data_IF_294221758647
#
_entry.id   IF_294221758647
#
_cell.length_a   1.000
_cell.length_b   1.000
_cell.length_c   1.000
_cell.angle_alpha   90.00
_cell.angle_beta   90.00
_cell.angle_gamma   90.00
#
_symmetry.space_group_name_H-M   'P 1'
#
loop_
_entity.id
_entity.type
_entity.pdbx_description
1 polymer ?
#
# COMPACT_ATOMS: atom_id res chain seq x y z
N UNK A 1 45.88 -87.99 40.37
CA UNK A 1 45.23 -88.92 41.51
C UNK A 1 44.83 -87.91 42.03
N UNK A 2 42.70 -88.57 41.99
CA UNK A 2 42.01 -88.19 42.75
C UNK A 2 41.02 -86.76 42.23
N UNK A 3 39.98 -87.37 41.73
CA UNK A 3 38.45 -86.70 41.97
C UNK A 3 38.09 -86.12 43.22
N UNK A 4 37.17 -84.92 42.64
CA UNK A 4 35.84 -84.69 43.54
C UNK A 4 34.55 -83.86 42.47
N UNK A 5 34.05 -84.25 42.56
CA UNK A 5 32.62 -83.65 41.72
C UNK A 5 31.90 -83.38 43.06
N UNK A 6 30.62 -82.93 43.05
CA UNK A 6 29.56 -82.01 42.62
C UNK A 6 28.96 -80.97 43.55
N UNK A 7 28.45 -80.08 43.13
CA UNK A 7 27.71 -78.61 44.13
C UNK A 7 26.37 -78.52 43.26
N UNK A 8 25.55 -79.32 42.97
CA UNK A 8 23.79 -78.18 42.37
C UNK A 8 23.36 -77.30 43.48
N UNK A 9 23.83 -76.25 42.78
CA UNK A 9 22.39 -75.08 43.58
C UNK A 9 21.65 -74.72 42.09
N UNK A 10 20.67 -74.41 42.83
CA UNK A 10 19.30 -73.95 41.95
C UNK A 10 19.09 -72.81 41.45
N UNK A 11 18.23 -72.38 39.76
CA UNK A 11 18.37 -70.98 39.63
C UNK A 11 17.27 -70.34 40.18
N UNK A 12 18.21 -68.94 40.80
CA UNK A 12 16.97 -67.79 41.15
C UNK A 12 16.38 -66.99 39.94
N UNK A 13 15.52 -67.13 39.66
CA UNK A 13 14.35 -66.20 39.14
C UNK A 13 14.21 -65.20 39.09
N UNK A 14 15.44 -63.86 38.42
CA UNK A 14 14.71 -62.65 38.32
C UNK A 14 13.70 -62.26 37.66
N UNK A 15 13.26 -61.50 37.95
CA UNK A 15 12.14 -60.98 37.52
C UNK A 15 12.47 -59.50 36.88
N UNK A 16 12.11 -59.53 35.46
CA UNK A 16 12.70 -58.11 35.20
C UNK A 16 11.97 -57.28 34.72
N UNK A 17 11.44 -56.30 35.52
CA UNK A 17 10.28 -55.45 35.67
C UNK A 17 10.39 -54.61 34.24
N UNK A 18 10.61 -54.94 33.23
CA UNK A 18 10.43 -53.77 31.65
C UNK A 18 9.17 -52.94 31.81
N UNK A 19 9.78 -51.18 32.26
CA UNK A 19 9.74 -50.52 32.39
C UNK A 19 9.51 -49.36 30.68
N UNK A 20 8.83 -49.30 29.92
CA UNK A 20 8.02 -49.22 29.18
C UNK A 20 8.04 -47.63 29.26
N UNK A 21 8.95 -46.92 28.86
CA UNK A 21 8.72 -45.14 28.59
C UNK A 21 8.37 -45.18 27.36
N UNK A 22 6.75 -45.17 27.35
CA UNK A 22 6.04 -43.97 26.41
C UNK A 22 6.85 -42.48 26.12
N UNK A 23 7.85 -42.45 25.64
CA UNK A 23 7.81 -41.24 25.01
C UNK A 23 7.11 -40.73 23.86
N UNK A 24 5.69 -39.84 24.55
CA UNK A 24 5.26 -39.12 23.64
C UNK A 24 5.98 -38.07 23.09
N UNK A 25 6.26 -38.19 21.59
CA UNK A 25 6.92 -37.42 20.63
C UNK A 25 5.99 -36.11 20.03
N UNK A 26 6.20 -35.56 20.87
CA UNK A 26 5.54 -33.69 20.19
C UNK A 26 5.95 -34.47 18.09
N UNK A 27 5.17 -34.77 17.97
CA UNK A 27 4.86 -34.31 16.32
C UNK A 27 5.16 -33.05 16.32
N UNK A 28 5.80 -32.18 15.90
CA UNK A 28 5.69 -30.92 15.48
C UNK A 28 5.86 -31.14 14.27
N UNK A 29 4.63 -30.67 13.75
CA UNK A 29 4.44 -30.58 12.36
C UNK A 29 5.22 -29.82 11.74
N UNK A 30 6.27 -29.85 10.95
CA UNK A 30 6.43 -29.04 9.84
C UNK A 30 5.39 -28.43 9.11
N UNK A 31 4.74 -27.42 9.34
CA UNK A 31 3.80 -26.75 8.50
C UNK A 31 5.07 -26.75 7.21
N UNK A 32 4.76 -27.05 6.19
CA UNK A 32 5.38 -26.80 4.56
C UNK A 32 5.17 -25.03 4.46
N UNK A 33 6.18 -24.63 3.84
CA UNK A 33 6.06 -23.21 3.60
C UNK A 33 5.00 -22.76 2.69
N UNK A 34 4.75 -24.30 1.99
CA UNK A 34 3.90 -24.37 0.72
C UNK A 34 2.62 -24.45 0.57
N UNK A 35 2.08 -24.55 1.95
CA UNK A 35 0.71 -24.57 2.78
C UNK A 35 -0.03 -23.71 3.12
N UNK A 36 0.80 -22.21 3.29
CA UNK A 36 0.37 -21.03 3.68
C UNK A 36 -1.16 -20.62 2.86
N UNK A 37 -2.13 -19.76 2.98
CA UNK A 37 -2.83 -19.43 2.07
C UNK A 37 -2.21 -17.68 1.67
N UNK A 38 -1.95 -17.22 0.24
CA UNK A 38 -1.64 -16.28 -0.44
C UNK A 38 -2.24 -15.83 -0.58
N UNK A 39 -2.07 -14.54 -0.09
CA UNK A 39 -2.59 -13.01 -0.82
C UNK A 39 -1.58 -12.06 -1.67
N UNK A 40 -1.78 -11.93 -2.73
CA UNK A 40 -1.05 -11.32 -3.82
C UNK A 40 -1.44 -9.60 -3.70
N UNK A 41 -0.45 -8.62 -4.15
CA UNK A 41 -1.03 -7.58 -3.79
C UNK A 41 -0.44 -6.39 -4.91
N UNK A 42 -1.22 -5.89 -5.43
CA UNK A 42 -0.08 -5.08 -6.73
C UNK A 42 0.88 -3.93 -6.90
N UNK A 43 0.06 -2.99 -5.56
CA UNK A 43 0.89 -2.24 -4.77
C UNK A 43 1.33 -1.73 -3.41
N UNK A 44 2.63 -1.29 -2.53
CA UNK A 44 3.08 -1.51 -1.93
C UNK A 44 2.14 -0.64 -0.77
N UNK A 45 1.55 0.37 -1.03
CA UNK A 45 0.28 0.98 -0.20
C UNK A 45 -0.66 -0.16 -0.30
N UNK A 46 -0.98 -0.62 -0.98
CA UNK A 46 -2.48 -1.68 -0.69
C UNK A 46 -1.17 -3.01 -0.02
N UNK A 47 -0.20 -3.15 0.00
CA UNK A 47 0.42 -4.35 0.32
C UNK A 47 0.29 -4.05 1.50
N UNK A 48 0.88 -2.85 2.38
CA UNK A 48 1.20 -2.29 4.13
C UNK A 48 -0.59 -2.52 4.58
N UNK A 49 -1.48 -2.22 3.75
CA UNK A 49 -2.97 -2.16 4.29
C UNK A 49 -3.72 -3.86 4.55
N UNK A 50 -3.50 -4.55 3.64
CA UNK A 50 -3.80 -5.81 3.42
C UNK A 50 -2.46 -6.76 4.72
N UNK A 51 -1.88 -6.57 4.70
CA UNK A 51 -0.62 -7.02 5.84
C UNK A 51 -1.40 -6.36 7.08
N UNK A 52 -1.60 -5.47 7.31
CA UNK A 52 -2.27 -5.10 8.68
C UNK A 52 -3.31 -5.52 9.24
N UNK A 53 -4.47 -5.89 8.05
CA UNK A 53 -5.69 -7.02 8.02
C UNK A 53 -5.46 -8.70 8.19
N UNK A 54 -4.29 -9.49 7.33
CA UNK A 54 -3.92 -10.35 7.19
C UNK A 54 -3.29 -10.86 8.22
N UNK A 55 -2.27 -9.80 9.07
CA UNK A 55 -1.56 -10.47 10.21
C UNK A 55 -0.53 -11.66 9.50
N UNK A 56 -0.53 -12.98 10.42
CA UNK A 56 0.31 -13.99 10.49
C UNK A 56 -0.72 -14.63 9.93
N UNK A 57 -1.75 -14.39 9.59
CA UNK A 57 -3.05 -15.99 9.23
C UNK A 57 -2.56 -16.35 7.40
N UNK A 58 -2.52 -15.57 6.46
CA UNK A 58 -1.67 -15.57 5.56
C UNK A 58 -0.50 -14.87 5.11
N UNK A 59 0.25 -15.16 4.13
CA UNK A 59 1.38 -14.41 3.27
C UNK A 59 1.32 -13.66 2.16
N UNK A 60 1.29 -12.38 2.71
CA UNK A 60 0.96 -11.23 1.81
C UNK A 60 2.45 -11.19 0.53
N UNK A 61 2.54 -11.31 -0.54
CA UNK A 61 3.20 -11.00 -1.62
C UNK A 61 3.14 -9.65 -2.32
N UNK A 62 3.73 -8.72 -2.00
CA UNK A 62 3.89 -7.30 -2.99
C UNK A 62 4.63 -7.11 -3.89
N UNK A 63 3.92 -7.14 -4.74
CA UNK A 63 4.48 -6.84 -6.25
C UNK A 63 5.33 -5.96 -6.74
N UNK A 64 4.55 -4.53 -6.35
CA UNK A 64 5.79 -3.19 -6.62
C UNK A 64 6.62 -2.92 -5.18
N UNK A 65 7.49 -2.61 -6.01
CA UNK A 65 8.96 -2.10 -5.17
C UNK A 65 8.99 -0.84 -4.23
N UNK A 66 9.44 -0.94 -2.93
CA UNK A 66 9.43 0.65 -2.25
C UNK A 66 10.26 1.45 -3.15
N UNK A 67 9.44 2.86 -3.71
CA UNK A 67 10.15 4.06 -4.39
C UNK A 67 9.73 3.51 -5.84
N UNK A 68 8.96 2.82 -5.97
CA UNK A 68 8.39 2.33 -7.66
C UNK A 68 7.17 3.37 -7.67
N UNK A 69 7.30 3.31 -8.90
CA UNK A 69 5.76 4.92 -9.29
C UNK A 69 4.78 3.21 -10.06
N UNK A 70 3.62 3.69 -9.53
CA UNK A 70 2.49 2.52 -9.85
C UNK A 70 1.62 2.58 -11.21
N UNK A 71 1.95 3.57 -11.88
CA UNK A 71 1.84 3.56 -12.94
C UNK A 71 2.41 3.24 -14.15
N UNK A 72 4.01 3.21 -13.67
CA UNK A 72 4.99 2.46 -14.37
C UNK A 72 6.10 1.23 -14.36
N UNK A 73 5.60 0.78 -13.44
CA UNK A 73 5.69 -0.67 -12.62
C UNK A 73 5.55 -1.96 -13.68
N UNK A 74 6.03 -2.33 -14.02
CA UNK A 74 5.84 -3.78 -14.96
C UNK A 74 6.20 -5.58 -13.77
N UNK A 75 5.86 -6.03 -13.96
CA UNK A 75 6.08 -7.79 -13.81
C UNK A 75 6.98 -8.55 -14.04
N UNK A 76 7.98 -9.14 -13.57
CA UNK A 76 8.60 -10.40 -14.27
C UNK A 76 7.79 -11.17 -13.92
N UNK A 77 8.29 -12.21 -14.95
CA UNK A 77 7.42 -13.50 -15.38
C UNK A 77 7.21 -14.05 -13.72
N UNK A 78 8.33 -14.05 -12.98
CA UNK A 78 7.92 -14.92 -11.77
C UNK A 78 7.01 -14.45 -10.46
N UNK A 79 6.87 -12.78 -10.60
CA UNK A 79 6.16 -12.19 -10.75
C UNK A 79 4.28 -12.24 -11.11
N UNK A 80 4.44 -12.60 -12.25
CA UNK A 80 3.61 -12.82 -13.13
C UNK A 80 2.87 -14.44 -12.48
N UNK A 81 3.67 -15.57 -12.72
CA UNK A 81 3.08 -16.68 -12.24
C UNK A 81 3.09 -16.52 -10.57
N UNK A 82 3.10 -15.66 -10.02
CA UNK A 82 2.59 -15.45 -8.08
C UNK A 82 0.98 -15.08 -8.05
N UNK A 83 1.13 -14.82 -9.09
CA UNK A 83 -0.60 -13.69 -9.50
C UNK A 83 -1.37 -14.89 -9.26
N UNK A 84 -1.44 -16.11 -10.17
CA UNK A 84 -1.71 -17.67 -10.63
C UNK A 84 -2.14 -18.61 -10.03
N UNK A 85 -1.44 -18.52 -9.10
CA UNK A 85 -1.11 -19.21 -7.53
C UNK A 85 -1.59 -18.46 -6.14
N UNK A 86 -2.06 -17.26 -6.19
CA UNK A 86 -2.82 -16.67 -5.13
C UNK A 86 -3.91 -17.10 -4.80
N UNK A 87 -4.35 -17.28 -3.58
CA UNK A 87 -5.76 -17.12 -3.42
C UNK A 87 -6.75 -16.07 -3.38
N UNK A 88 -5.97 -14.95 -3.59
CA UNK A 88 -6.40 -13.75 -3.47
C UNK A 88 -5.53 -12.64 -4.52
N UNK A 89 -5.81 -12.21 -4.98
CA UNK A 89 -5.52 -10.40 -5.80
C UNK A 89 -5.84 -9.74 -5.43
N UNK A 90 -5.52 -9.01 -4.58
CA UNK A 90 -6.20 -7.31 -4.66
C UNK A 90 -5.32 -6.32 -5.00
N UNK A 91 -5.86 -5.52 -5.84
CA UNK A 91 -5.32 -4.74 -6.60
C UNK A 91 -6.04 -3.24 -6.85
N UNK A 92 -5.47 -2.23 -7.02
CA UNK A 92 -5.99 -1.06 -7.13
C UNK A 92 -6.88 -0.38 -8.19
N UNK A 93 -6.68 -1.11 -9.15
CA UNK A 93 -7.35 -0.87 -10.34
C UNK A 93 -7.51 0.47 -11.19
N UNK A 94 -8.66 1.17 -11.31
CA UNK A 94 -8.84 2.50 -12.25
C UNK A 94 -7.85 2.83 -12.60
N UNK A 95 -7.42 1.98 -13.63
CA UNK A 95 -6.46 2.56 -14.59
C UNK A 95 -4.95 2.89 -14.00
N UNK A 96 -4.66 2.97 -12.40
CA UNK A 96 -3.63 2.95 -11.97
C UNK A 96 -2.08 2.63 -12.38
N UNK A 97 -2.62 0.75 -12.21
CA UNK A 97 -1.36 -0.32 -12.98
C UNK A 97 -1.65 -0.90 -14.21
N UNK A 98 -1.56 0.38 -14.97
CA UNK A 98 -1.87 -0.40 -16.73
C UNK A 98 -1.14 -1.38 -17.25
N UNK A 99 0.24 -1.22 -17.02
CA UNK A 99 1.29 -2.75 -17.22
C UNK A 99 0.58 -4.22 -16.45
N UNK A 100 0.07 -4.00 -15.38
CA UNK A 100 0.00 -5.36 -14.71
C UNK A 100 -1.40 -5.94 -14.64
N UNK A 101 -2.73 -5.11 -14.88
CA UNK A 101 -4.13 -5.54 -15.31
C UNK A 101 -4.33 -6.12 -16.25
N UNK A 102 -3.43 -6.26 -17.25
CA UNK A 102 -3.71 -7.92 -18.08
C UNK A 102 -2.90 -9.41 -17.20
N UNK A 103 -2.05 -9.07 -16.51
CA UNK A 103 -1.75 -10.14 -15.68
C UNK A 103 -2.81 -10.57 -14.47
N UNK A 104 -3.36 -9.27 -13.66
CA UNK A 104 -5.03 -9.92 -13.24
C UNK A 104 -5.72 -10.45 -13.66
N UNK A 105 -5.62 -10.01 -15.07
CA UNK A 105 -6.89 -10.49 -15.58
C UNK A 105 -6.74 -11.69 -16.26
N UNK A 106 -5.65 -12.21 -16.48
CA UNK A 106 -5.20 -13.81 -16.89
C UNK A 106 -5.03 -14.37 -15.38
N UNK A 107 -5.00 -14.02 -14.10
CA UNK A 107 -5.48 -14.67 -13.19
C UNK A 107 -6.85 -15.32 -12.77
N UNK A 108 -7.47 -14.29 -12.90
CA UNK A 108 -8.82 -14.02 -12.92
C UNK A 108 -9.66 -15.20 -14.24
N UNK A 109 -9.18 -14.98 -15.01
CA UNK A 109 -9.39 -16.31 -15.87
C UNK A 109 -9.03 -17.67 -15.66
N UNK A 110 -8.04 -17.69 -15.61
CA UNK A 110 -7.83 -18.96 -14.34
C UNK A 110 -8.21 -19.15 -13.26
N UNK A 111 -9.45 -18.54 -12.72
CA UNK A 111 -10.06 -18.94 -11.91
C UNK A 111 -9.81 -18.52 -10.13
N UNK A 112 -8.54 -17.51 -10.43
CA UNK A 112 -8.19 -17.08 -8.77
C UNK A 112 -8.95 -15.95 -8.85
N UNK A 113 -9.57 -15.41 -7.35
CA UNK A 113 -10.14 -14.97 -6.84
C UNK A 113 -9.50 -13.34 -6.86
N UNK A 114 -10.39 -11.84 -7.25
CA UNK A 114 -9.41 -10.71 -7.59
C UNK A 114 -10.77 -9.75 -7.20
N UNK A 115 -9.79 -9.02 -6.59
CA UNK A 115 -10.62 -7.62 -5.72
C UNK A 115 -9.87 -6.20 -6.27
N UNK A 116 -11.02 -5.40 -7.19
CA UNK A 116 -10.57 -4.44 -7.20
C UNK A 116 -10.67 -3.60 -6.22
N UNK A 117 -10.08 -2.79 -4.81
CA UNK A 117 -10.40 -1.95 -4.15
C UNK A 117 -10.72 -0.52 -5.05
N UNK A 118 -10.36 0.60 -5.44
CA UNK A 118 -10.58 1.69 -6.20
C UNK A 118 -11.98 1.63 -6.79
N UNK A 119 -12.72 0.90 -7.30
CA UNK A 119 -13.51 0.62 -7.77
C UNK A 119 -15.02 0.79 -6.64
N UNK A 120 -14.85 -0.25 -5.21
CA UNK A 120 -15.41 -0.36 -4.04
C UNK A 120 -15.56 0.90 -2.86
N UNK A 121 -14.47 1.63 -3.40
CA UNK A 121 -14.15 2.70 -2.28
C UNK A 121 -14.75 3.88 -2.93
N UNK A 122 -16.24 4.10 -3.37
CA UNK A 122 -16.21 5.30 -3.83
C UNK A 122 -16.01 6.24 -4.23
N UNK A 123 -15.52 5.87 -5.73
CA UNK A 123 -14.42 6.66 -6.40
C UNK A 123 -14.67 7.78 -6.67
N UNK A 124 -14.31 9.00 -6.46
CA UNK A 124 -14.04 10.46 -7.12
C UNK A 124 -13.81 10.40 -8.63
N UNK A 125 -13.79 11.50 -9.46
CA UNK A 125 -13.82 11.65 -10.66
C UNK A 125 -12.67 12.96 -10.96
N UNK A 126 -11.81 12.69 -11.63
CA UNK A 126 -11.13 14.04 -12.09
C UNK A 126 -11.89 15.40 -12.50
N UNK A 127 -11.51 16.21 -11.76
CA UNK A 127 -12.40 17.65 -12.47
C UNK A 127 -11.61 18.27 -12.64
N UNK A 128 -12.13 19.15 -13.98
CA UNK A 128 -11.58 20.11 -14.84
C UNK A 128 -10.81 21.00 -14.41
N UNK A 129 -9.81 21.48 -14.28
CA UNK A 129 -8.76 22.05 -13.74
C UNK A 129 -8.73 23.66 -14.56
N UNK A 130 -7.99 24.68 -14.16
CA UNK A 130 -7.67 26.18 -14.67
C UNK A 130 -6.36 25.62 -15.43
N UNK A 131 -5.61 24.42 -15.00
CA UNK A 131 -4.43 24.54 -15.99
C UNK A 131 -4.16 23.80 -16.92
N UNK A 132 -5.37 23.77 -17.83
CA UNK A 132 -5.22 23.36 -19.16
C UNK A 132 -4.91 21.94 -19.22
N UNK A 133 -5.55 21.13 -18.10
CA UNK A 133 -5.48 19.50 -18.41
C UNK A 133 -6.15 19.25 -19.48
N UNK A 134 -6.11 17.83 -20.11
CA UNK A 134 -6.56 17.66 -21.18
C UNK A 134 -8.76 17.08 -20.50
N UNK A 135 -8.99 17.71 -21.30
CA UNK A 135 -10.42 17.59 -21.47
C UNK A 135 -11.20 15.95 -20.84
N UNK A 136 -10.45 15.45 -21.92
CA UNK A 136 -10.50 13.44 -21.90
C UNK A 136 -10.43 13.15 -20.78
N UNK A 137 -9.83 13.73 -19.72
CA UNK A 137 -9.39 13.13 -17.98
C UNK A 137 -10.84 13.50 -17.64
N UNK A 138 -11.58 14.81 -17.31
CA UNK A 138 -12.44 14.96 -16.85
C UNK A 138 -13.51 14.31 -16.84
N UNK A 139 -14.07 13.82 -15.52
CA UNK A 139 -14.58 12.94 -15.54
C UNK A 139 -14.57 11.18 -15.85
N UNK A 140 -13.28 10.85 -15.87
CA UNK A 140 -12.75 9.53 -15.15
C UNK A 140 -12.71 9.02 -14.18
N UNK A 141 -12.63 8.09 -13.51
CA UNK A 141 -12.47 7.94 -12.01
C UNK A 141 -11.12 8.04 -11.51
N UNK A 142 -11.24 8.82 -10.80
CA UNK A 142 -9.34 8.60 -9.90
C UNK A 142 -8.90 7.74 -8.97
N UNK A 143 -8.09 7.36 -9.49
CA UNK A 143 -7.35 5.59 -8.95
C UNK A 143 -7.18 6.36 -7.75
N UNK A 144 -6.41 7.27 -7.10
CA UNK A 144 -5.86 7.70 -6.14
C UNK A 144 -6.26 7.76 -4.40
N UNK A 145 -7.37 6.92 -4.60
CA UNK A 145 -8.71 6.80 -3.33
C UNK A 145 -7.47 6.79 -1.56
N UNK A 146 -6.55 6.40 -1.67
CA UNK A 146 -5.38 6.14 -0.33
C UNK A 146 -5.09 7.25 0.29
N UNK A 147 -5.03 8.93 -0.56
CA UNK A 147 -4.94 10.39 -0.02
C UNK A 147 -5.90 10.51 1.05
N UNK A 148 -7.11 10.04 1.08
CA UNK A 148 -8.11 10.04 1.90
C UNK A 148 -8.22 8.76 2.89
N UNK A 149 -8.03 9.08 4.35
CA UNK A 149 -7.85 8.04 5.23
C UNK A 149 -8.87 7.53 5.41
N UNK A 150 -10.05 8.12 5.30
CA UNK A 150 -11.56 7.59 5.56
C UNK A 150 -12.22 6.36 4.20
N UNK A 151 -11.54 6.95 2.75
CA UNK A 151 -11.22 5.98 2.02
C UNK A 151 -10.82 4.18 2.19
N UNK A 152 -9.43 4.63 3.18
CA UNK A 152 -8.51 3.44 3.50
C UNK A 152 -8.93 2.79 4.09
N UNK A 153 -10.28 3.18 5.12
CA UNK A 153 -11.20 2.89 6.43
C UNK A 153 -11.95 1.73 5.68
N UNK A 154 -12.65 2.19 4.52
CA UNK A 154 -13.67 1.38 3.81
C UNK A 154 -13.09 0.31 3.10
N UNK A 155 -11.30 0.44 2.10
CA UNK A 155 -11.03 -0.46 1.89
C UNK A 155 -10.39 -1.37 2.62
N UNK A 156 -10.36 -1.34 4.38
CA UNK A 156 -9.76 -2.07 4.74
C UNK A 156 -10.68 -2.92 5.62
N UNK A 157 -12.03 -2.59 5.26
CA UNK A 157 -13.21 -3.76 5.87
C UNK A 157 -13.57 -4.26 4.85
N UNK A 158 -13.31 -3.70 3.38
CA UNK A 158 -13.69 -4.51 2.29
C UNK A 158 -13.09 -5.71 1.92
N UNK A 159 -11.40 -5.28 2.30
CA UNK A 159 -9.88 -6.37 2.25
C UNK A 159 -10.62 -7.29 2.72
N UNK A 160 -10.76 -6.90 4.50
CA UNK A 160 -11.06 -7.71 5.12
C UNK A 160 -12.07 -8.89 5.26
N UNK A 161 -13.44 -8.37 4.61
CA UNK A 161 -14.46 -9.39 3.93
C UNK A 161 -13.89 -10.65 2.50
N UNK A 162 -12.87 -10.05 1.55
CA UNK A 162 -12.67 -10.49 0.77
C UNK A 162 -11.83 -11.87 0.66
N UNK A 163 -11.14 -11.43 2.30
CA UNK A 163 -9.66 -12.35 2.78
C UNK A 163 -10.83 -14.01 3.42
N UNK A 164 -11.70 -13.12 4.06
CA UNK A 164 -12.71 -14.22 4.57
C UNK A 164 -13.85 -15.20 4.25
N UNK A 165 -13.65 -14.51 2.81
CA UNK A 165 -14.88 -14.84 1.93
C UNK A 165 -13.55 -15.92 0.87
N UNK A 166 -12.69 -15.74 0.51
CA UNK A 166 -11.82 -16.42 -0.50
C UNK A 166 -10.64 -17.24 -0.20
N UNK A 167 -9.92 -16.72 1.14
CA UNK A 167 -8.69 -17.25 1.60
C UNK A 167 -9.30 -18.13 2.61
N UNK A 168 -9.18 -19.58 2.38
CA UNK A 168 -9.00 -20.55 3.27
C UNK A 168 -8.25 -20.66 3.92
N UNK A 169 -8.63 -20.93 5.43
CA UNK A 169 -7.85 -21.41 6.74
C UNK A 169 -7.50 -20.34 7.53
N UNK A 170 -7.56 -19.22 7.05
CA UNK A 170 -7.98 -17.55 8.00
C UNK A 170 -8.30 -17.94 9.27
N UNK A 171 -8.09 -17.44 9.95
CA UNK A 171 -8.97 -17.38 11.27
C UNK A 171 -9.74 -15.99 11.33
N UNK A 172 -11.45 -15.57 10.86
CA UNK A 172 -12.00 -14.86 10.58
C UNK A 172 -12.11 -13.82 11.42
N UNK A 173 -12.37 -14.40 13.12
CA UNK A 173 -11.79 -13.48 14.33
C UNK A 173 -10.97 -12.29 14.59
N UNK A 174 -9.84 -13.25 14.12
CA UNK A 174 -8.32 -12.45 13.98
C UNK A 174 -8.24 -11.34 12.92
N UNK A 175 -8.55 -11.79 11.74
CA UNK A 175 -8.72 -11.00 10.54
C UNK A 175 -9.82 -10.13 10.81
N UNK A 176 -11.00 -9.68 11.88
CA UNK A 176 -12.05 -8.45 11.64
C UNK A 176 -11.39 -7.74 13.33
N UNK A 177 -10.83 -8.60 14.35
CA UNK A 177 -10.44 -7.75 15.16
C UNK A 177 -8.99 -7.12 14.82
N UNK A 178 -8.13 -7.41 13.28
CA UNK A 178 -7.31 -6.56 13.22
C UNK A 178 -7.45 -5.52 12.21
N UNK A 179 -9.05 -5.74 11.45
CA UNK A 179 -9.52 -4.78 10.77
C UNK A 179 -10.29 -3.56 11.66
N UNK A 180 -10.81 -4.22 12.79
CA UNK A 180 -11.40 -3.38 13.44
C UNK A 180 -10.24 -2.16 14.46
N UNK A 181 -8.97 -2.87 14.60
CA UNK A 181 -7.51 -2.37 15.25
C UNK A 181 -7.19 -0.95 14.44
N UNK A 182 -7.18 -1.48 12.88
CA UNK A 182 -6.59 -0.78 11.95
C UNK A 182 -7.81 0.16 11.31
N UNK A 183 -8.83 -0.04 11.64
CA UNK A 183 -10.02 1.16 11.68
C UNK A 183 -9.84 2.38 12.96
N UNK A 184 -9.78 1.88 13.79
CA UNK A 184 -9.18 3.14 14.71
C UNK A 184 -8.08 3.52 14.89
N UNK A 185 -7.04 3.38 14.18
CA UNK A 185 -5.53 4.44 13.82
C UNK A 185 -5.94 4.90 12.70
N UNK A 186 -6.46 4.41 11.35
CA UNK A 186 -7.26 5.18 11.17
C UNK A 186 -7.88 6.80 11.24
N UNK A 187 -8.55 6.49 12.27
CA UNK A 187 -9.46 7.47 12.67
C UNK A 187 -8.68 8.52 13.25
N UNK A 188 -8.05 8.19 13.89
CA UNK A 188 -7.26 8.52 14.87
C UNK A 188 -6.11 9.38 14.08
N UNK A 189 -5.48 9.07 12.65
CA UNK A 189 -4.99 8.84 11.64
C UNK A 189 -5.78 10.63 10.89
N UNK A 190 -6.85 10.49 10.85
CA UNK A 190 -8.01 11.19 10.37
C UNK A 190 -7.90 12.57 11.06
N UNK A 191 -8.21 12.22 12.21
CA UNK A 191 -8.27 13.68 13.29
C UNK A 191 -6.80 14.83 13.60
N UNK A 192 -5.87 13.71 13.61
CA UNK A 192 -4.51 14.24 13.87
C UNK A 192 -4.14 15.50 12.20
N UNK A 193 -4.85 14.82 11.07
CA UNK A 193 -4.78 15.69 10.12
C UNK A 193 -5.62 17.32 9.90
N UNK A 194 -6.59 16.65 10.24
CA UNK A 194 -7.46 17.93 10.61
C UNK A 194 -7.16 18.61 11.30
N UNK A 195 -6.27 18.56 12.82
CA UNK A 195 -5.68 19.26 13.81
C UNK A 195 -4.19 20.03 12.99
N UNK A 196 -3.55 19.27 12.05
CA UNK A 196 -2.12 19.47 11.68
C UNK A 196 -2.69 20.64 10.82
N UNK A 197 -3.62 20.13 9.28
CA UNK A 197 -3.79 21.40 8.16
C UNK A 197 -4.61 22.56 8.89
N UNK A 198 -5.54 22.32 9.89
CA UNK A 198 -6.21 23.79 10.47
C UNK A 198 -4.98 24.69 11.34
N UNK A 199 -3.72 24.15 11.09
CA UNK A 199 -3.01 25.09 10.90
C UNK A 199 -2.74 26.21 10.12
N UNK A 200 -2.77 25.75 8.96
CA UNK A 200 -3.02 26.49 7.12
C UNK A 200 -3.82 27.64 7.70
N UNK A 201 -3.53 28.40 6.93
CA UNK A 201 -4.59 29.66 6.69
C UNK A 201 -5.39 29.22 5.49
N UNK A 202 -7.19 29.46 5.84
CA UNK A 202 -7.64 28.62 4.51
C UNK A 202 -7.18 29.11 3.42
N UNK A 203 -6.62 30.29 3.00
CA UNK A 203 -6.50 30.96 2.24
C UNK A 203 -4.72 30.26 1.28
N UNK A 204 -4.11 29.59 1.85
CA UNK A 204 -3.00 29.05 1.73
C UNK A 204 -3.11 27.47 1.77
N UNK A 205 -4.20 27.01 1.87
CA UNK A 205 -4.52 25.78 1.73
C UNK A 205 -4.67 25.22 0.06
N UNK A 206 -3.77 25.47 -0.52
CA UNK A 206 -3.72 25.19 -2.13
C UNK A 206 -2.44 24.86 -2.82
N UNK A 207 -3.08 23.63 -3.10
CA UNK A 207 -2.14 22.24 -3.56
C UNK A 207 -1.63 22.45 -5.18
N UNK A 208 -0.33 22.82 -5.73
CA UNK A 208 0.41 22.38 -6.92
C UNK A 208 1.32 21.45 -6.30
N UNK A 209 0.89 19.95 -7.65
CA UNK A 209 1.44 19.01 -7.41
C UNK A 209 2.26 18.48 -8.67
N UNK A 210 2.94 16.60 -8.37
CA UNK A 210 3.57 16.25 -9.75
C UNK A 210 2.87 16.06 -10.74
N UNK A 211 1.68 15.20 -10.46
CA UNK A 211 0.57 14.92 -11.29
C UNK A 211 -1.04 15.18 -10.42
N UNK A 212 -1.98 14.77 -10.97
CA UNK A 212 -3.03 15.10 -10.07
C UNK A 212 -3.69 13.94 -9.33
N UNK A 213 -2.67 13.63 -8.31
CA UNK A 213 -2.60 12.87 -7.27
C UNK A 213 -3.84 13.35 -5.66
N UNK A 214 -4.08 14.29 -5.43
CA UNK A 214 -4.53 14.73 -4.50
C UNK A 214 -5.84 14.95 -4.45
N UNK A 215 -6.65 14.64 -5.49
CA UNK A 215 -8.04 14.95 -5.51
C UNK A 215 -8.86 14.51 -3.83
N UNK A 216 -8.87 13.45 -3.83
CA UNK A 216 -9.44 12.97 -2.22
C UNK A 216 -9.50 13.71 -0.95
N UNK A 217 -7.51 13.66 -0.58
CA UNK A 217 -7.58 14.75 0.33
C UNK A 217 -7.74 15.81 0.29
N UNK A 218 -7.85 16.56 -1.21
CA UNK A 218 -8.48 18.00 -1.30
C UNK A 218 -9.77 18.14 -1.02
N UNK A 219 -10.77 17.09 -1.20
CA UNK A 219 -12.10 17.32 -1.17
C UNK A 219 -12.28 17.16 0.67
N UNK A 220 -11.72 16.01 0.97
CA UNK A 220 -11.51 15.54 2.58
C UNK A 220 -11.04 16.64 3.93
N UNK A 221 -9.84 17.55 3.28
CA UNK A 221 -9.29 18.52 4.42
C UNK A 221 -9.50 19.89 3.62
N UNK A 222 -10.30 20.07 2.64
CA UNK A 222 -10.38 21.11 2.17
C UNK A 222 -9.21 22.37 1.38
N UNK A 223 -8.80 21.56 0.87
CA UNK A 223 -7.36 22.12 -0.11
C UNK A 223 -8.52 22.78 -2.03
N UNK A 224 -7.74 23.58 -2.13
CA UNK A 224 -8.11 23.49 -3.41
C UNK A 224 -6.42 23.08 -4.78
N UNK A 225 -6.74 22.25 -5.17
CA UNK A 225 -5.63 21.87 -6.55
C UNK A 225 -6.05 23.53 -6.97
N UNK A 226 -4.91 23.75 -7.46
CA UNK A 226 -4.28 24.52 -8.31
C UNK A 226 -4.01 24.55 -9.63
N UNK A 227 -3.68 23.33 -9.40
CA UNK A 227 -2.79 22.80 -10.71
C UNK A 227 -1.57 21.77 -10.76
N UNK A 228 -1.45 20.76 -11.73
CA UNK A 228 0.06 20.27 -11.54
C UNK A 228 1.19 20.34 -12.48
N UNK A 229 2.23 19.81 -12.78
CA UNK A 229 3.20 20.04 -13.77
C UNK A 229 2.57 18.81 -14.93
N UNK A 230 2.12 17.98 -14.26
CA UNK A 230 1.97 16.83 -15.62
C UNK A 230 0.12 16.85 -15.61
N UNK A 231 -0.41 18.01 -16.44
CA UNK A 231 -1.57 18.04 -15.82
C UNK A 231 -2.43 16.66 -15.98
N UNK A 232 -2.16 15.47 -15.55
CA UNK A 232 -2.99 14.20 -15.58
C UNK A 232 -2.85 13.43 -14.54
N UNK A 233 -3.92 12.51 -14.26
CA UNK A 233 -3.77 11.64 -13.69
C UNK A 233 -2.79 10.65 -13.59
N UNK A 234 -1.76 10.65 -14.29
CA UNK A 234 -0.94 9.31 -14.84
C UNK A 234 0.44 10.09 -14.87
N UNK A 235 1.92 9.81 -14.13
CA UNK A 235 3.05 9.99 -14.32
C UNK A 235 3.64 9.82 -15.63
N UNK A 236 2.65 8.84 -16.86
CA UNK A 236 3.24 8.66 -18.10
C UNK A 236 3.14 9.66 -19.20
N UNK A 237 2.88 10.47 -18.76
CA UNK A 237 2.50 11.84 -19.79
C UNK A 237 3.49 12.60 -19.17
N UNK A 238 4.05 13.45 -20.16
CA UNK A 238 5.14 14.44 -20.17
C UNK A 238 4.83 15.77 -20.43
N UNK A 239 5.03 16.93 -19.38
CA UNK A 239 4.55 18.21 -19.77
C UNK A 239 4.80 19.11 -20.92
N UNK A 240 3.91 19.99 -21.28
CA UNK A 240 4.46 20.68 -22.76
C UNK A 240 5.39 22.14 -21.67
N UNK A 241 5.50 22.84 -22.97
CA UNK A 241 5.89 24.05 -22.50
C UNK A 241 5.24 25.08 -21.80
N UNK A 242 3.59 24.81 -22.97
CA UNK A 242 2.52 25.32 -22.54
C UNK A 242 2.02 25.12 -21.40
N UNK A 243 2.23 23.82 -21.07
CA UNK A 243 1.19 23.17 -19.45
C UNK A 243 2.21 24.07 -18.66
N UNK A 244 3.21 24.00 -18.20
CA UNK A 244 4.58 24.66 -17.86
C UNK A 244 4.11 26.20 -17.45
N UNK A 245 3.74 27.02 -18.42
CA UNK A 245 3.48 28.53 -18.41
C UNK A 245 2.13 28.29 -17.87
N UNK A 246 1.28 28.02 -18.28
CA UNK A 246 -0.27 27.83 -17.80
C UNK A 246 -0.17 27.95 -16.33
N UNK A 247 0.70 26.52 -15.98
CA UNK A 247 0.73 26.23 -14.06
C UNK A 247 1.53 27.65 -13.26
N UNK A 248 2.33 28.29 -14.08
CA UNK A 248 3.16 29.39 -13.48
C UNK A 248 2.19 30.52 -13.29
N UNK A 249 1.06 30.45 -14.32
CA UNK A 249 0.17 31.56 -14.04
C UNK A 249 -1.04 31.13 -12.92
N UNK A 250 -1.22 30.34 -13.03
CA UNK A 250 -2.18 30.05 -12.21
C UNK A 250 -1.65 29.82 -10.84
N UNK A 251 -0.41 29.74 -10.42
CA UNK A 251 0.22 29.63 -8.84
C UNK A 251 0.78 30.88 -8.45
N UNK A 252 0.87 32.13 -10.09
CA UNK A 252 1.03 33.65 -9.59
C UNK A 252 -0.30 34.10 -8.98
N UNK A 253 -1.69 33.75 -10.08
CA UNK A 253 -3.08 34.24 -9.33
C UNK A 253 -3.46 33.25 -8.23
N UNK A 254 -3.12 32.46 -7.88
CA UNK A 254 -3.31 32.10 -6.87
C UNK A 254 -2.36 32.57 -5.45
N UNK A 255 -1.60 32.67 -5.94
CA UNK A 255 -0.41 33.24 -4.61
C UNK A 255 0.56 32.14 -4.13
N UNK A 256 0.20 30.86 -4.58
CA UNK A 256 1.39 29.60 -4.55
C UNK A 256 2.64 29.73 -4.67
N UNK A 257 3.57 29.37 -3.52
CA UNK A 257 4.85 29.32 -3.83
C UNK A 257 5.45 27.94 -3.33
N UNK A 258 5.10 26.83 -3.48
CA UNK A 258 5.06 25.63 -3.61
C UNK A 258 4.60 24.73 -4.03
N UNK A 259 5.66 24.12 -4.47
CA UNK A 259 5.31 22.35 -5.68
C UNK A 259 5.57 21.67 -4.73
N UNK A 260 4.49 20.75 -5.17
CA UNK A 260 4.57 19.17 -4.24
C UNK A 260 5.39 18.10 -5.01
N UNK A 261 6.77 17.46 -5.02
CA UNK A 261 7.39 17.12 -5.71
C UNK A 261 6.90 15.22 -5.61
N UNK A 262 6.32 14.25 -6.10
CA UNK A 262 6.21 12.63 -5.90
C UNK A 262 7.54 12.44 -5.64
N UNK A 263 8.08 11.42 -4.22
CA UNK A 263 9.35 10.83 -4.20
C UNK A 263 9.52 9.68 -4.99
N UNK A 264 8.90 9.18 -5.78
CA UNK A 264 8.76 8.00 -6.64
C UNK A 264 8.99 8.82 -8.27
N UNK A 265 9.38 9.74 -8.60
CA UNK A 265 9.86 10.43 -9.68
C UNK A 265 11.06 10.98 -9.81
N UNK A 266 12.11 11.25 -10.51
CA UNK A 266 13.49 11.86 -10.78
C UNK A 266 13.20 13.13 -10.23
N UNK A 267 14.69 13.43 -9.20
CA UNK A 267 14.65 14.67 -8.62
C UNK A 267 14.73 15.50 -10.03
N UNK A 268 15.28 15.29 -11.15
CA UNK A 268 15.45 16.25 -12.09
C UNK A 268 14.25 16.73 -12.73
N UNK A 269 12.77 16.03 -12.43
CA UNK A 269 11.83 16.99 -12.40
C UNK A 269 11.58 18.50 -11.69
N UNK A 270 11.55 18.24 -10.66
CA UNK A 270 11.70 19.24 -9.24
C UNK A 270 13.00 20.17 -9.76
N UNK A 271 13.65 20.23 -9.82
CA UNK A 271 15.19 20.94 -10.34
C UNK A 271 14.68 21.57 -11.34
N UNK A 272 13.94 20.89 -12.89
CA UNK A 272 13.26 21.83 -14.01
C UNK A 272 11.89 22.96 -13.35
N UNK A 273 11.30 22.20 -12.48
CA UNK A 273 10.32 23.62 -11.92
C UNK A 273 10.80 24.56 -11.00
N UNK A 274 11.95 24.27 -10.62
CA UNK A 274 12.70 25.31 -10.19
C UNK A 274 13.13 26.40 -10.86
N UNK A 275 13.77 25.97 -11.80
CA UNK A 275 14.58 26.63 -12.76
C UNK A 275 13.00 27.91 -13.45
N UNK A 276 12.43 27.04 -13.73
CA UNK A 276 11.10 27.63 -14.61
C UNK A 276 10.10 28.60 -14.12
N UNK A 277 10.21 27.95 -12.71
CA UNK A 277 9.08 29.02 -11.81
C UNK A 277 9.97 30.00 -11.34
N UNK A 278 11.22 30.09 -11.08
CA UNK A 278 12.04 31.32 -10.13
C UNK A 278 12.61 31.23 -9.49
N UNK A 279 13.28 32.16 -8.65
CA UNK A 279 13.55 31.85 -7.37
C UNK A 279 12.66 31.97 -5.86
N UNK A 280 11.71 32.29 -6.04
CA UNK A 280 10.61 32.47 -5.30
C UNK A 280 9.95 31.26 -4.98
N UNK A 281 10.20 30.20 -5.84
CA UNK A 281 9.10 29.03 -5.34
C UNK A 281 9.92 27.70 -4.59
N UNK A 282 9.24 26.75 -3.53
CA UNK A 282 9.99 26.17 -2.80
C UNK A 282 9.29 24.65 -3.31
N UNK A 283 10.37 23.91 -3.75
CA UNK A 283 10.11 22.42 -4.27
C UNK A 283 9.54 21.40 -2.46
N UNK A 284 8.73 20.58 -2.53
CA UNK A 284 9.02 19.50 -1.02
C UNK A 284 8.49 18.66 -1.65
N UNK A 285 9.23 17.61 -1.21
CA UNK A 285 9.19 16.31 -1.44
C UNK A 285 7.83 15.51 -0.75
N UNK A 286 6.56 14.61 -1.41
CA UNK A 286 5.91 13.92 -0.48
C UNK A 286 5.90 12.57 -1.34
N UNK A 287 6.01 11.52 -0.57
CA UNK A 287 5.30 10.10 -0.78
C UNK A 287 3.86 9.84 -1.00
N UNK A 288 3.71 10.22 -2.57
CA UNK A 288 2.35 10.36 -2.84
C UNK A 288 1.60 9.06 -3.50
N UNK A 289 2.82 8.34 -4.11
CA UNK A 289 2.39 7.26 -4.65
C UNK A 289 3.06 5.54 -4.71
N UNK A 290 4.01 5.83 -3.55
CA UNK A 290 5.01 4.82 -2.81
C UNK A 290 5.45 4.92 -1.70
N UNK A 291 5.42 3.53 -0.95
CA UNK A 291 6.29 3.50 0.07
C UNK A 291 7.66 3.47 0.02
N UNK A 292 8.29 3.69 1.22
CA UNK A 292 9.75 3.86 1.35
C UNK A 292 10.64 2.38 1.61
N UNK A 293 11.45 1.99 1.85
CA UNK A 293 12.16 1.19 2.59
C UNK A 293 11.84 1.11 3.44
N UNK A 294 12.19 -0.45 4.36
CA UNK A 294 12.18 -0.02 5.91
C UNK A 294 12.69 0.87 7.14
N UNK A 295 12.55 1.74 7.80
CA UNK A 295 13.30 2.46 8.07
C UNK A 295 13.75 4.05 7.76
N UNK A 296 13.10 4.28 6.25
CA UNK A 296 13.02 5.49 5.82
C UNK A 296 11.98 6.82 6.37
N UNK A 297 10.96 6.31 7.51
CA UNK A 297 10.09 7.19 7.08
C UNK A 297 8.74 7.30 6.44
N UNK A 298 8.62 6.26 5.41
CA UNK A 298 7.19 6.35 5.51
C UNK A 298 7.11 5.00 4.57
N UNK A 299 7.67 3.87 5.40
CA UNK A 299 7.42 2.15 5.18
C UNK A 299 6.52 1.64 5.37
N UNK A 300 5.34 2.58 6.21
CA UNK A 300 3.74 2.12 6.58
C UNK A 300 2.89 3.28 6.13
N UNK A 301 1.64 2.65 5.35
CA UNK A 301 0.97 3.74 5.06
C UNK A 301 0.54 4.89 6.00
N UNK A 302 0.65 4.76 7.39
CA UNK A 302 0.35 5.35 8.61
C UNK A 302 1.28 6.96 8.32
N UNK A 303 2.53 5.65 8.34
CA UNK A 303 3.64 6.87 8.36
C UNK A 303 4.22 7.70 7.15
N UNK A 304 3.61 7.43 6.02
CA UNK A 304 3.45 7.75 4.91
C UNK A 304 2.58 9.16 5.03
N UNK A 305 1.23 8.84 5.19
CA UNK A 305 0.18 10.13 5.90
C UNK A 305 0.42 11.07 6.72
N UNK A 306 1.43 10.17 8.04
CA UNK A 306 2.11 11.87 8.77
C UNK A 306 3.50 12.47 8.47
N UNK A 307 4.05 11.41 7.59
CA UNK A 307 5.09 12.62 7.09
C UNK A 307 4.84 13.69 6.18
N UNK A 308 3.58 13.19 5.21
CA UNK A 308 2.81 14.08 4.16
C UNK A 308 2.36 14.99 5.04
N UNK A 309 1.64 14.84 6.00
CA UNK A 309 0.86 15.93 6.13
C UNK A 309 1.81 16.73 7.01
N UNK A 310 2.83 16.31 8.13
CA UNK A 310 3.86 17.35 8.21
C UNK A 310 4.58 18.25 7.14
N UNK A 311 4.89 17.67 6.42
CA UNK A 311 5.61 18.39 5.01
C UNK A 311 4.98 19.32 4.60
N UNK A 312 3.70 19.29 3.90
CA UNK A 312 2.14 20.13 3.55
C UNK A 312 1.98 21.18 4.48
N UNK A 313 1.98 21.01 5.89
CA UNK A 313 1.80 21.90 7.07
C UNK A 313 3.20 22.91 6.78
N UNK A 314 4.30 22.63 6.89
CA UNK A 314 5.43 23.44 7.05
C UNK A 314 5.90 24.01 5.69
N UNK A 315 5.00 23.45 4.79
CA UNK A 315 5.42 23.65 3.13
C UNK A 315 4.54 24.77 2.97
N UNK A 316 3.52 25.18 3.10
CA UNK A 316 2.30 25.80 3.19
C UNK A 316 2.07 27.38 4.81
N UNK A 317 2.88 26.95 5.83
CA UNK A 317 2.33 27.65 6.50
C UNK A 317 3.58 28.60 6.42
N UNK A 318 4.68 28.73 5.79
CA UNK A 318 5.79 29.77 6.02
C UNK A 318 6.43 30.67 5.22
#
# INVERSE_FOLDING_TARGET
>A
MTRKTPGARRPGTFLLAMLTLFTAGAATACVNDDDRPRVVVTTNILGDITQEIVGDDADVTVLMKPNADPHSFGLSAAQAAELERADLVVFNGLGLEENVLRHVDAARESGVATFEVGKAVDPLTFQAHDDGGPEEEAGQPDPHFWTDPDRVRKAADLIAGQVTEHVDGVDEKAIRANADRYDTQLADLTTWMEKSFARIPERQRALVTNHHVFGYLAERFHFRVVGAVIPSGTTLASPSSSDLRSLTQAMREAGVRTVFADSSQPKRLAEVLRTELGDGVRVVELYSESLTEPGKGADTYLQMMRANTTRMTDGLSA
#
